data_IF_585793748222
#
_entry.id   IF_585793748222
#
_cell.length_a   1.000
_cell.length_b   1.000
_cell.length_c   1.000
_cell.angle_alpha   90.00
_cell.angle_beta   90.00
_cell.angle_gamma   90.00
#
_symmetry.space_group_name_H-M   'P 1'
#
loop_
_entity.id
_entity.type
_entity.pdbx_description
1 polymer ?
#
# COMPACT_ATOMS: atom_id res chain seq x y z
N UNK A 1 -3.99 16.48 -4.23
CA UNK A 1 -3.56 16.30 -2.70
C UNK A 1 -3.02 17.41 -1.35
N UNK A 2 -3.47 18.73 -1.87
CA UNK A 2 -2.85 19.97 -1.19
C UNK A 2 -4.22 20.07 -0.39
N UNK A 3 -5.20 19.31 0.20
CA UNK A 3 -5.80 19.86 1.50
C UNK A 3 -4.90 19.63 2.51
N UNK A 4 -4.06 20.33 3.35
CA UNK A 4 -3.86 20.35 4.58
C UNK A 4 -2.89 19.13 4.97
N UNK A 5 -1.77 18.37 4.85
CA UNK A 5 -0.72 17.83 5.28
C UNK A 5 -0.94 16.28 5.39
N UNK A 6 -2.51 15.66 4.50
CA UNK A 6 -2.22 14.65 4.13
C UNK A 6 -1.07 14.06 4.14
N UNK A 7 -0.74 12.89 4.46
CA UNK A 7 0.74 12.11 4.63
C UNK A 7 1.15 10.75 4.56
N UNK A 8 -0.21 10.12 5.18
CA UNK A 8 -0.45 8.73 4.87
C UNK A 8 -1.53 8.24 4.47
N UNK A 9 -1.14 7.45 3.40
CA UNK A 9 -2.15 6.73 2.56
C UNK A 9 -2.11 5.74 2.52
N UNK A 10 -3.62 4.61 3.03
CA UNK A 10 -3.48 3.38 2.81
C UNK A 10 -4.63 2.93 1.72
N UNK A 11 -3.76 2.01 1.04
CA UNK A 11 -4.45 1.21 0.01
C UNK A 11 -5.19 -0.21 0.20
N UNK A 12 -6.13 -0.21 0.20
CA UNK A 12 -6.93 -1.54 0.56
C UNK A 12 -7.94 -2.15 -0.60
N UNK A 13 -8.40 -3.07 -0.48
CA UNK A 13 -9.26 -3.66 -1.37
C UNK A 13 -10.51 -4.41 -0.85
N UNK A 14 -11.30 -4.57 -1.36
CA UNK A 14 -12.63 -5.52 -0.85
C UNK A 14 -12.37 -6.67 -0.73
N UNK A 15 -11.62 -7.43 -1.98
CA UNK A 15 -11.69 -8.74 -1.89
C UNK A 15 -10.04 -8.88 -2.07
N UNK A 16 -9.60 -10.18 -2.25
CA UNK A 16 -8.07 -10.37 -2.82
C UNK A 16 -8.08 -10.33 -3.92
N UNK A 17 -6.52 -10.19 -4.76
CA UNK A 17 -6.65 -10.07 -6.28
C UNK A 17 -7.24 -8.56 -6.65
N UNK A 18 -7.19 -7.92 -6.22
CA UNK A 18 -7.75 -6.78 -6.68
C UNK A 18 -6.82 -5.55 -7.12
N UNK A 19 -5.41 -6.19 -6.92
CA UNK A 19 -3.84 -5.39 -7.35
C UNK A 19 -3.80 -4.29 -6.48
N UNK A 20 -4.30 -4.52 -5.00
CA UNK A 20 -4.07 -3.18 -4.12
C UNK A 20 -2.23 -3.32 -3.81
N UNK A 21 -1.81 -4.35 -3.76
CA UNK A 21 -0.18 -4.16 -3.50
C UNK A 21 0.36 -3.13 -4.66
N UNK A 22 0.12 -3.62 -5.95
CA UNK A 22 0.56 -3.38 -6.98
C UNK A 22 0.28 -1.95 -7.36
N UNK A 23 -1.11 -1.24 -6.73
CA UNK A 23 -1.15 0.32 -6.83
C UNK A 23 -0.31 0.77 -5.44
N UNK A 24 -0.56 0.12 -4.76
CA UNK A 24 0.45 1.19 -3.89
C UNK A 24 1.71 0.87 -4.16
N UNK A 25 2.72 -0.01 -4.38
CA UNK A 25 3.51 0.32 -5.23
C UNK A 25 3.82 0.92 -5.86
N UNK A 26 2.96 1.11 -6.95
CA UNK A 26 3.13 2.17 -8.32
C UNK A 26 2.84 3.58 -7.91
N UNK A 27 2.27 3.42 -7.04
CA UNK A 27 1.21 5.22 -6.20
C UNK A 27 2.80 5.73 -5.19
N UNK A 28 3.52 4.65 -4.58
CA UNK A 28 4.94 5.10 -4.39
C UNK A 28 5.77 5.43 -4.98
N UNK A 29 6.30 4.98 -6.06
CA UNK A 29 7.27 4.83 -6.86
C UNK A 29 7.22 6.59 -7.51
N UNK A 30 5.77 6.25 -7.96
CA UNK A 30 5.38 7.85 -8.91
C UNK A 30 5.74 8.98 -7.85
N UNK A 31 5.37 8.97 -6.64
CA UNK A 31 5.36 9.92 -6.26
C UNK A 31 6.70 10.22 -5.82
N UNK A 32 7.77 9.23 -5.73
CA UNK A 32 8.96 9.23 -5.44
C UNK A 32 10.01 9.76 -6.58
N UNK A 33 9.13 10.02 -8.11
CA UNK A 33 9.89 10.08 -9.45
C UNK A 33 9.73 11.72 -9.08
N UNK A 34 8.71 12.41 -8.33
CA UNK A 34 8.39 13.58 -8.02
C UNK A 34 9.47 14.45 -6.90
N UNK A 35 10.58 13.98 -7.03
CA UNK A 35 11.41 14.21 -5.67
C UNK A 35 11.26 14.40 -4.13
N UNK A 36 9.72 13.50 -3.91
CA UNK A 36 9.04 13.64 -2.73
C UNK A 36 10.11 12.15 -2.31
N UNK A 37 10.13 11.89 -0.97
CA UNK A 37 10.66 11.25 0.28
C UNK A 37 9.56 10.14 0.49
N UNK A 38 9.39 9.32 -0.25
CA UNK A 38 8.30 8.17 0.02
C UNK A 38 8.83 6.88 0.50
N UNK A 39 7.92 6.55 1.49
CA UNK A 39 8.08 5.39 2.42
C UNK A 39 6.69 4.53 1.87
N UNK A 40 7.16 2.90 1.41
CA UNK A 40 6.01 2.21 1.31
C UNK A 40 6.07 0.83 2.30
N UNK A 41 5.01 1.17 3.14
CA UNK A 41 4.79 -0.09 4.12
C UNK A 41 4.02 -1.22 3.73
N UNK A 42 4.95 -2.42 3.82
CA UNK A 42 3.89 -3.68 3.59
C UNK A 42 3.11 -3.97 5.31
N UNK A 43 1.89 -3.69 5.15
CA UNK A 43 1.19 -3.72 6.38
C UNK A 43 -0.17 -4.81 5.73
N UNK A 44 0.15 -5.67 4.80
CA UNK A 44 -0.20 -7.14 4.72
C UNK A 44 0.67 -7.81 5.31
N UNK A 45 0.13 -8.10 6.69
CA UNK A 45 0.56 -9.15 7.64
C UNK A 45 0.36 -10.45 7.59
N UNK A 46 -0.97 -10.44 6.39
CA UNK A 46 -1.43 -12.50 6.05
C UNK A 46 -0.55 -12.94 5.15
N UNK A 47 -0.60 -12.18 3.91
CA UNK A 47 0.33 -12.20 2.69
C UNK A 47 1.06 -10.87 2.04
N UNK A 48 2.26 -10.86 2.88
CA UNK A 48 3.46 -10.30 2.21
C UNK A 48 3.63 -9.96 0.90
N UNK A 49 3.71 -9.15 0.32
CA UNK A 49 4.44 -9.71 -1.74
C UNK A 49 5.23 -8.12 -1.99
N UNK A 50 4.95 -7.09 -1.29
CA UNK A 50 5.72 -5.64 -1.32
C UNK A 50 6.95 -6.11 -1.81
N UNK A 51 7.78 -7.04 -1.02
CA UNK A 51 9.34 -7.46 -1.62
C UNK A 51 10.01 -8.39 -2.54
N UNK A 52 8.53 -8.65 -3.34
CA UNK A 52 8.32 -9.33 -4.54
C UNK A 52 8.05 -8.52 -5.83
N UNK A 53 7.42 -7.76 -5.37
CA UNK A 53 6.92 -6.28 -6.56
C UNK A 53 8.64 -5.55 -6.65
N UNK A 54 8.94 -4.88 -5.56
CA UNK A 54 10.17 -4.48 -5.43
C UNK A 54 11.41 -5.25 -5.75
N UNK A 55 11.38 -6.52 -6.05
CA UNK A 55 12.45 -7.13 -6.51
C UNK A 55 13.38 -7.56 -4.87
N UNK A 56 12.92 -7.00 -4.03
CA UNK A 56 14.11 -7.13 -3.36
C UNK A 56 14.30 -8.15 -2.02
N UNK A 57 15.26 -8.75 -2.25
CA UNK A 57 16.02 -10.13 -1.63
C UNK A 57 15.55 -10.64 -0.19
N UNK A 58 14.84 -12.01 0.52
CA UNK A 58 13.95 -11.79 1.31
C UNK A 58 15.02 -11.77 2.43
N UNK A 59 16.05 -12.48 2.34
CA UNK A 59 17.36 -12.35 3.51
C UNK A 59 18.24 -10.70 3.73
N UNK A 60 17.56 -10.00 2.96
CA UNK A 60 17.46 -8.45 3.46
C UNK A 60 16.36 -8.13 4.10
N UNK A 61 15.55 -8.52 4.73
CA UNK A 61 14.14 -7.70 5.21
C UNK A 61 14.34 -8.28 6.74
N UNK A 62 14.31 -7.07 7.35
CA UNK A 62 13.81 -7.36 8.51
C UNK A 62 12.05 -6.95 9.38
N UNK A 63 11.54 -8.07 9.47
CA UNK A 63 10.19 -7.82 9.47
C UNK A 63 9.77 -6.92 10.22
N UNK A 64 9.16 -5.89 10.54
CA UNK A 64 8.42 -5.09 11.01
C UNK A 64 7.24 -5.77 12.40
N UNK A 65 7.11 -6.29 12.43
CA UNK A 65 6.46 -6.88 13.81
C UNK A 65 7.62 -7.42 14.86
N UNK A 66 8.62 -8.00 14.21
CA UNK A 66 9.71 -8.57 14.88
C UNK A 66 10.41 -7.64 15.25
N UNK A 67 10.56 -6.34 14.62
CA UNK A 67 11.40 -5.13 15.20
C UNK A 67 10.95 -4.52 16.39
N UNK A 68 9.57 -4.44 15.87
CA UNK A 68 8.59 -3.09 16.86
C UNK A 68 8.41 -4.23 18.70
N UNK A 69 8.33 -5.45 18.53
CA UNK A 69 8.53 -6.53 19.76
C UNK A 69 9.53 -6.48 20.30
N UNK A 70 10.68 -6.28 19.23
CA UNK A 70 12.12 -6.67 19.99
C UNK A 70 12.49 -5.11 20.51
N UNK A 71 11.69 -3.90 20.46
CA UNK A 71 12.30 -2.63 20.57
C UNK A 71 13.58 -1.98 19.37
N UNK A 72 13.60 -2.78 18.71
CA UNK A 72 14.73 -2.96 17.61
C UNK A 72 14.69 -1.34 17.20
N UNK A 73 15.71 -0.62 16.55
CA UNK A 73 15.83 0.68 15.86
C UNK A 73 15.32 0.44 14.84
N UNK A 74 13.99 1.26 14.80
CA UNK A 74 13.28 1.36 13.44
C UNK A 74 14.05 2.06 12.27
N UNK A 75 15.29 2.08 12.41
CA UNK A 75 16.11 2.89 11.47
C UNK A 75 16.62 1.84 10.74
N UNK A 76 16.96 0.42 11.23
CA UNK A 76 17.11 -0.83 10.76
C UNK A 76 16.61 -1.30 10.06
N UNK A 77 15.01 -1.31 9.90
CA UNK A 77 14.35 -2.08 9.05
C UNK A 77 13.66 -1.10 7.65
N UNK A 78 14.04 0.28 7.46
CA UNK A 78 14.12 1.11 6.00
C UNK A 78 15.00 0.31 5.07
N UNK A 79 14.64 -0.28 4.10
CA UNK A 79 15.54 0.06 3.16
C UNK A 79 15.20 1.13 2.01
N UNK A 80 16.22 1.74 1.54
CA UNK A 80 15.89 2.26 -0.44
C UNK A 80 15.98 1.41 -1.13
N UNK A 81 15.31 1.97 -2.01
CA UNK A 81 15.17 1.42 -3.11
C UNK A 81 16.20 1.96 -4.07
N UNK A 82 17.56 1.65 -4.46
CA UNK A 82 18.38 1.85 -5.45
C UNK A 82 18.82 3.51 -5.04
N UNK A 83 18.60 4.31 -6.13
CA UNK A 83 19.04 5.89 -6.46
C UNK A 83 17.50 6.21 -6.75
N UNK A 84 16.56 5.66 -5.72
CA UNK A 84 15.26 6.34 -6.43
C UNK A 84 14.74 7.40 -4.27
N UNK A 85 14.30 7.80 -4.07
CA UNK A 85 13.78 8.89 -3.08
C UNK A 85 12.46 7.73 -2.71
N UNK A 86 12.52 6.77 -2.94
CA UNK A 86 11.34 5.69 -2.18
C UNK A 86 12.44 5.11 -0.90
N UNK A 87 11.60 4.75 -0.01
CA UNK A 87 12.38 3.59 1.16
C UNK A 87 10.89 2.63 1.31
N UNK A 88 11.57 1.65 1.78
CA UNK A 88 10.51 0.54 2.18
C UNK A 88 10.95 -0.11 3.35
N UNK A 89 9.56 -0.34 4.29
CA UNK A 89 9.55 -1.35 5.21
C UNK A 89 8.95 -2.49 4.65
N UNK A 90 8.91 -3.81 4.75
CA UNK A 90 8.92 -4.86 3.91
C UNK A 90 8.78 -5.70 5.02
N UNK A 91 7.93 -7.10 5.13
CA UNK A 91 7.71 -8.14 5.20
C UNK A 91 7.91 -9.25 4.64
N UNK A 92 8.40 -10.47 5.45
CA UNK A 92 8.47 -11.72 3.95
C UNK A 92 8.22 -13.02 4.69
N UNK A 93 7.18 -12.92 5.72
CA UNK A 93 6.73 -14.17 6.37
C UNK A 93 5.36 -13.33 7.30
N UNK A 94 4.51 -14.42 6.71
CA UNK A 94 3.10 -13.80 7.61
C UNK A 94 3.07 -14.18 9.10
N UNK A 95 2.04 -12.93 9.38
CA UNK A 95 2.10 -12.85 10.77
C UNK A 95 0.41 -13.05 11.64
N UNK A 96 0.10 -14.09 12.17
CA UNK A 96 -0.80 -14.70 12.63
C UNK A 96 -1.75 -13.62 13.35
N UNK A 97 -1.63 -12.55 14.08
CA UNK A 97 -1.95 -11.67 14.79
C UNK A 97 -1.26 -10.54 15.10
N UNK A 98 -1.49 -9.09 14.68
CA UNK A 98 -0.81 -7.90 15.09
C UNK A 98 -1.66 -6.89 16.19
N UNK A 99 -2.58 -7.28 16.77
CA UNK A 99 -3.18 -7.40 17.76
C UNK A 99 -2.52 -6.77 19.24
N UNK A 100 -1.36 -7.74 19.55
CA UNK A 100 -0.77 -7.02 20.41
C UNK A 100 0.45 -5.83 20.17
N UNK A 101 0.57 -5.87 18.97
CA UNK A 101 1.46 -4.36 18.50
C UNK A 101 0.63 -2.97 18.38
N UNK A 102 -0.79 -3.31 17.80
CA UNK A 102 -1.86 -2.67 17.75
C UNK A 102 -2.14 -1.83 19.49
N UNK A 103 -2.50 -3.06 20.02
CA UNK A 103 -2.61 -2.63 21.74
C UNK A 103 -1.70 -1.72 22.18
N UNK A 104 -0.32 -2.16 22.11
CA UNK A 104 0.74 -1.58 22.51
C UNK A 104 0.95 -0.24 22.12
N UNK A 105 0.54 0.59 21.30
CA UNK A 105 0.77 1.49 20.13
C UNK A 105 2.19 1.63 19.57
N UNK A 106 3.19 0.35 19.37
CA UNK A 106 4.37 0.47 18.70
C UNK A 106 4.13 1.00 17.08
N UNK A 107 2.47 0.61 16.66
CA UNK A 107 2.55 0.69 14.78
C UNK A 107 2.11 2.33 14.97
N UNK A 108 1.26 2.84 15.83
CA UNK A 108 1.28 4.68 15.68
C UNK A 108 2.74 5.25 16.16
N UNK A 109 3.22 4.51 17.16
CA UNK A 109 4.88 5.45 17.39
C UNK A 109 5.82 4.86 16.09
N UNK A 110 5.54 3.69 15.48
CA UNK A 110 6.39 4.01 14.09
C UNK A 110 6.01 4.87 13.21
N UNK A 111 4.77 4.50 12.75
CA UNK A 111 4.44 5.90 11.52
C UNK A 111 4.43 6.94 12.11
N UNK A 112 4.44 7.95 13.50
CA UNK A 112 4.78 8.71 13.88
C UNK A 112 6.14 9.60 13.74
N UNK A 113 7.12 8.33 14.15
CA UNK A 113 8.39 8.28 13.67
C UNK A 113 8.82 8.98 12.15
N UNK A 114 8.00 8.11 11.12
CA UNK A 114 7.95 8.13 9.71
C UNK A 114 7.57 9.55 9.08
N UNK A 115 6.55 10.20 9.93
CA UNK A 115 5.82 11.18 9.29
C UNK A 115 6.62 12.02 9.53
N UNK A 116 7.54 12.43 10.24
CA UNK A 116 7.78 13.38 10.80
C UNK A 116 9.60 13.40 9.41
N UNK A 117 9.78 12.04 9.02
CA UNK A 117 10.80 11.97 7.74
C UNK A 117 10.37 12.16 6.68
N UNK A 118 9.93 11.55 6.30
CA UNK A 118 9.11 11.32 4.92
C UNK A 118 8.04 12.28 4.11
N UNK A 119 8.06 12.70 3.13
CA UNK A 119 6.75 13.43 2.43
C UNK A 119 5.35 12.54 2.65
N UNK A 120 5.84 11.47 2.36
CA UNK A 120 4.17 10.80 1.94
C UNK A 120 4.79 9.50 2.96
N UNK A 121 3.76 8.23 3.16
CA UNK A 121 3.91 7.28 3.51
C UNK A 121 2.81 6.33 2.99
N UNK A 122 2.92 5.34 1.96
CA UNK A 122 2.04 4.60 1.57
C UNK A 122 2.02 3.22 2.10
N UNK A 123 0.65 2.75 2.74
CA UNK A 123 0.32 1.84 3.52
C UNK A 123 -0.58 0.48 2.48
N UNK A 124 0.54 -0.31 2.27
CA UNK A 124 -0.42 -1.64 1.68
C UNK A 124 -0.61 -2.51 2.62
N UNK A 125 -2.36 -2.47 3.02
CA UNK A 125 -3.03 -3.32 3.85
C UNK A 125 -3.94 -4.65 2.97
N UNK A 126 -4.24 -5.53 3.67
CA UNK A 126 -4.99 -6.77 3.56
C UNK A 126 -6.22 -6.10 2.91
N UNK A 127 -6.99 -6.95 2.63
CA UNK A 127 -8.14 -6.93 1.83
C UNK A 127 -9.22 -6.55 3.21
N UNK A 128 -10.22 -5.55 3.07
CA UNK A 128 -11.29 -5.33 4.27
C UNK A 128 -12.06 -6.47 4.84
N UNK A 129 -12.60 -7.21 3.65
CA UNK A 129 -13.98 -8.26 3.87
C UNK A 129 -12.97 -9.55 4.84
N UNK A 130 -11.60 -9.17 4.71
CA UNK A 130 -10.99 -10.41 5.38
C UNK A 130 -10.29 -10.44 6.92
N UNK A 131 -9.85 -9.19 7.31
CA UNK A 131 -9.62 -9.07 8.56
C UNK A 131 -9.80 -7.71 8.95
N UNK A 132 -9.85 -7.64 10.21
CA UNK A 132 -10.75 -6.55 11.04
C UNK A 132 -9.15 -5.19 11.32
N UNK A 133 -7.92 -6.07 11.00
CA UNK A 133 -6.93 -5.16 11.31
C UNK A 133 -6.44 -3.85 10.47
N UNK A 134 -7.34 -4.08 9.35
CA UNK A 134 -7.41 -3.10 8.38
C UNK A 134 -8.08 -1.68 8.51
N UNK A 135 -9.11 -2.27 9.54
CA UNK A 135 -10.35 -1.15 9.92
C UNK A 135 -9.12 -0.35 10.84
N UNK A 136 -8.46 -1.41 12.19
CA UNK A 136 -7.51 -0.45 12.85
C UNK A 136 -6.55 -0.06 12.51
N UNK A 137 -5.87 -0.26 11.38
CA UNK A 137 -4.62 0.82 10.64
C UNK A 137 -5.51 1.83 10.34
N UNK A 138 -6.57 1.91 9.67
CA UNK A 138 -6.87 2.87 8.69
C UNK A 138 -7.31 4.25 9.74
N UNK A 139 -6.97 3.72 11.06
CA UNK A 139 -7.58 4.90 11.79
C UNK A 139 -6.49 5.96 11.86
N UNK A 140 -4.96 5.03 11.70
CA UNK A 140 -3.96 5.31 11.34
C UNK A 140 -3.45 6.66 10.61
N UNK A 141 -4.53 6.32 9.58
CA UNK A 141 -4.08 7.04 7.73
C UNK A 141 -4.94 8.32 7.56
N UNK A 142 -4.05 9.19 6.98
CA UNK A 142 -4.81 10.67 6.79
C UNK A 142 -5.85 10.43 5.80
N UNK A 143 -5.65 9.59 4.56
CA UNK A 143 -6.43 9.05 3.49
C UNK A 143 -6.47 7.87 3.51
N UNK A 144 -7.53 7.19 3.26
CA UNK A 144 -8.09 5.22 2.44
C UNK A 144 -8.38 5.92 0.89
N UNK A 145 -7.25 5.04 0.17
CA UNK A 145 -7.73 4.39 -1.44
C UNK A 145 -8.50 2.67 -1.78
N UNK A 146 -9.83 2.84 -1.90
CA UNK A 146 -9.99 1.90 -2.11
C UNK A 146 -9.86 1.27 -3.70
N UNK A 147 -9.13 0.26 -3.86
CA UNK A 147 -8.49 -0.28 -5.27
C UNK A 147 -9.99 -1.54 -5.72
N UNK A 148 -10.62 -1.54 -6.41
CA UNK A 148 -11.84 -2.07 -7.13
C UNK A 148 -11.63 -2.60 -8.58
N UNK A 149 -11.18 -4.04 -8.72
CA UNK A 149 -10.75 -4.66 -9.71
C UNK A 149 -12.23 -5.09 -10.61
N UNK A 150 -12.10 -5.02 -11.85
CA UNK A 150 -13.56 -5.05 -12.76
C UNK A 150 -14.15 -6.42 -12.60
N UNK A 151 -15.38 -6.53 -12.41
CA UNK A 151 -15.63 -7.83 -12.36
C UNK A 151 -15.77 -8.85 -11.12
N UNK A 152 -15.28 -8.07 -10.36
CA UNK A 152 -14.73 -9.05 -8.46
C UNK A 152 -15.70 -8.98 -7.83
N UNK A 153 -15.56 -7.58 -7.17
CA UNK A 153 -16.57 -7.12 -5.61
C UNK A 153 -18.11 -6.49 -6.59
N UNK A 154 -19.02 -6.94 -6.03
CA UNK A 154 -20.46 -6.15 -5.80
C UNK A 154 -20.17 -4.71 -5.54
N UNK A 155 -21.22 -4.26 -6.60
CA UNK A 155 -21.10 -2.30 -6.04
C UNK A 155 -21.72 -2.49 -4.49
N UNK A 156 -22.72 -3.37 -3.99
CA UNK A 156 -23.07 -3.91 -2.70
C UNK A 156 -21.88 -3.89 -1.52
N UNK A 157 -20.66 -4.68 -2.11
CA UNK A 157 -19.91 -4.54 -0.96
C UNK A 157 -18.90 -3.79 -1.25
N UNK A 158 -18.62 -3.15 -2.12
CA UNK A 158 -18.04 -1.90 -2.42
C UNK A 158 -18.16 -0.47 -1.55
N UNK A 159 -20.00 -0.57 -1.43
CA UNK A 159 -20.13 0.44 -0.58
C UNK A 159 -20.45 0.45 0.94
N UNK A 160 -20.06 -1.08 0.95
CA UNK A 160 -20.13 -1.75 2.53
C UNK A 160 -18.99 -0.87 3.04
N UNK A 161 -18.12 -1.82 2.16
CA UNK A 161 -16.69 -1.45 2.94
C UNK A 161 -16.17 0.01 3.03
N UNK A 162 -16.66 0.80 1.98
CA UNK A 162 -16.80 2.22 2.57
C UNK A 162 -17.42 2.97 3.53
N UNK A 163 -18.11 2.26 3.81
CA UNK A 163 -19.16 2.81 5.20
C UNK A 163 -18.24 2.31 5.96
N UNK A 164 -17.65 1.12 6.34
CA UNK A 164 -17.17 0.90 7.37
C UNK A 164 -15.75 1.36 7.60
N UNK A 165 -14.81 1.65 6.37
CA UNK A 165 -13.83 3.05 6.58
C UNK A 165 -14.61 4.19 6.84
N UNK A 166 -15.35 4.76 6.42
CA UNK A 166 -15.48 5.78 6.85
C UNK A 166 -15.98 6.19 8.27
N UNK A 167 -16.89 5.23 9.13
CA UNK A 167 -16.95 4.81 10.50
C UNK A 167 -15.70 4.25 11.38
N UNK A 168 -14.78 4.16 10.99
CA UNK A 168 -13.40 3.24 11.25
C UNK A 168 -12.48 5.04 11.43
N UNK A 169 -13.07 5.86 10.66
CA UNK A 169 -12.20 7.11 10.54
C UNK A 169 -11.16 7.50 9.43
N UNK A 170 -11.28 6.45 8.79
CA UNK A 170 -10.36 6.20 7.40
C UNK A 170 -10.55 7.07 6.40
N UNK A 171 -11.48 7.83 6.17
CA UNK A 171 -11.64 9.41 5.48
C UNK A 171 -10.98 8.47 4.19
N UNK A 172 -11.90 7.90 3.44
CA UNK A 172 -11.67 7.39 2.15
C UNK A 172 -12.03 8.58 0.93
N UNK A 173 -11.01 8.80 0.57
CA UNK A 173 -10.59 9.78 -0.67
C UNK A 173 -11.48 9.15 -1.57
N UNK A 174 -11.42 7.67 -2.46
CA UNK A 174 -11.90 7.66 -3.33
C UNK A 174 -11.50 6.66 -3.63
N UNK A 175 -12.15 5.42 -5.08
CA UNK A 175 -12.12 4.36 -5.56
C UNK A 175 -10.66 4.16 -6.69
N UNK A 176 -9.87 3.48 -7.04
CA UNK A 176 -9.16 3.06 -7.99
C UNK A 176 -9.41 1.89 -9.04
N UNK A 177 -10.24 2.25 -9.72
CA UNK A 177 -10.48 0.94 -10.40
C UNK A 177 -9.46 0.45 -11.51
N UNK A 178 -8.87 -0.52 -11.21
CA UNK A 178 -8.40 -1.40 -11.52
C UNK A 178 -8.13 -2.59 -12.44
N UNK A 179 -7.59 -3.06 -13.54
CA UNK A 179 -7.94 -4.15 -14.49
C UNK A 179 -8.70 -3.76 -15.31
N UNK A 180 -8.94 -2.41 -15.86
CA UNK A 180 -10.51 -2.66 -16.93
C UNK A 180 -10.07 -2.65 -18.38
N UNK A 181 -10.70 -4.10 -18.62
CA UNK A 181 -11.15 -5.07 -19.91
C UNK A 181 -12.13 -4.66 -20.52
N UNK A 182 -12.18 -4.02 -21.64
CA UNK A 182 -13.30 -3.73 -22.98
C UNK A 182 -14.77 -3.17 -22.89
N UNK A 183 -14.20 -1.52 -22.44
CA UNK A 183 -15.29 -0.93 -22.27
C UNK A 183 -15.34 -0.23 -23.98
N UNK A 184 -16.57 -0.27 -24.32
CA UNK A 184 -16.80 0.59 -25.60
C UNK A 184 -16.13 2.08 -25.85
N UNK A 185 -15.19 2.48 -26.10
CA UNK A 185 -14.69 3.14 -26.29
C UNK A 185 -15.56 3.65 -27.60
N UNK A 186 -16.18 4.02 -28.22
CA UNK A 186 -16.90 4.91 -28.78
C UNK A 186 -16.18 6.22 -29.22
N UNK A 187 -15.40 6.41 -30.26
CA UNK A 187 -14.78 7.61 -30.16
C UNK A 187 -13.23 7.76 -30.48
N UNK A 188 -12.85 7.22 -31.16
CA UNK A 188 -11.57 7.75 -31.64
C UNK A 188 -10.15 8.13 -30.54
N UNK A 189 -9.53 7.51 -29.54
CA UNK A 189 -8.15 7.75 -29.65
C UNK A 189 -7.34 6.35 -28.58
N UNK A 190 -6.96 5.77 -29.50
CA UNK A 190 -6.19 4.44 -28.51
C UNK A 190 -5.36 5.15 -27.59
N UNK A 191 -5.43 5.44 -26.31
CA UNK A 191 -4.78 5.61 -25.31
C UNK A 191 -4.31 4.18 -24.65
N UNK A 192 -4.08 3.64 -25.57
CA UNK A 192 -3.20 2.29 -24.80
C UNK A 192 -3.13 2.11 -23.45
N UNK A 193 -3.22 2.02 -22.16
CA UNK A 193 -2.40 2.12 -21.22
C UNK A 193 -1.19 0.71 -21.03
N UNK A 194 -1.16 -0.05 -22.15
CA UNK A 194 -0.79 -0.87 -22.34
C UNK A 194 0.95 -1.03 -22.52
N UNK A 195 1.11 0.26 -23.31
CA UNK A 195 2.83 0.26 -23.84
C UNK A 195 3.76 1.49 -22.36
N UNK A 196 3.35 1.36 -21.68
CA UNK A 196 4.28 1.76 -20.67
C UNK A 196 5.20 0.95 -19.55
N UNK A 197 4.48 -0.40 -19.52
CA UNK A 197 5.03 -2.02 -18.73
C UNK A 197 6.06 -2.07 -19.62
N UNK A 198 6.18 -2.33 -21.18
CA UNK A 198 7.10 -3.37 -21.20
C UNK A 198 8.68 -2.20 -22.14
N UNK A 199 8.75 -0.98 -21.28
CA UNK A 199 9.99 -0.41 -21.79
C UNK A 199 10.85 -0.58 -20.53
N UNK A 200 10.03 -0.79 -19.44
CA UNK A 200 11.35 -0.74 -18.33
C UNK A 200 11.77 -1.94 -17.51
N UNK A 201 11.06 -2.90 -17.83
CA UNK A 201 11.33 -4.88 -17.69
C UNK A 201 11.82 -5.38 -18.60
N UNK A 202 11.86 -4.64 -20.06
CA UNK A 202 12.08 -5.84 -21.22
C UNK A 202 13.56 -5.33 -22.01
N UNK A 203 14.72 -5.35 -21.40
CA UNK A 203 16.20 -5.18 -21.91
C UNK A 203 17.26 -5.77 -20.91
N UNK A 204 16.95 -6.98 -20.63
CA UNK A 204 18.49 -7.78 -20.11
C UNK A 204 17.92 -8.94 -20.76
N UNK A 205 18.28 -9.90 -21.46
CA UNK A 205 18.87 -11.17 -22.29
C UNK A 205 19.10 -10.93 -23.51
N UNK A 206 20.85 -10.78 -23.17
CA UNK A 206 21.43 -11.37 -24.21
C UNK A 206 22.75 -11.47 -23.59
#
# INVERSE_FOLDING_TARGET
MDKKGAKVVLVTSVTENEGKSTVAANLAVSLAQENKKVLLMDFDFRKPVQYKILEISPDKIANLPEALMKKGELKNIIQKHEESNLYAVLNNKATASISPLMESGAIQKALEFFRNKMDYIVLDTSPMALVSDTEEIAKLADVSLLVVRQDIALAKEINDIIDVLNEAGGNVMGCIFNDVTGGPVSGGSHYGYGGYYGRYYGKRAE
#
